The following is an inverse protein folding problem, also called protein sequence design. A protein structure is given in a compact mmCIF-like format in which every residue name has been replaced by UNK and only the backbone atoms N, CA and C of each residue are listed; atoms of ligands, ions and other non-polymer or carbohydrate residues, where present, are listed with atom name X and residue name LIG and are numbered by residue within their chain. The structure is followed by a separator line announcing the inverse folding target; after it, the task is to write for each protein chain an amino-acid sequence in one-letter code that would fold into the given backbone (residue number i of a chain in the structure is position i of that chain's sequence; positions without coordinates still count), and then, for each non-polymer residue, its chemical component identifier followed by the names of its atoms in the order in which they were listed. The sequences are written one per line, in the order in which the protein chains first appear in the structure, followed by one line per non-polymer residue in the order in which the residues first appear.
data_IF_315354569027
#
_entry.id   IF_315354569027
#
_cell.length_a   1.000
_cell.length_b   1.000
_cell.length_c   1.000
_cell.angle_alpha   90.00
_cell.angle_beta   90.00
_cell.angle_gamma   90.00
#
_symmetry.space_group_name_H-M   'P 1'
#
loop_
_entity.id
_entity.type
_entity.pdbx_description
1 polymer ?
#
# COMPACT_ATOMS: atom_id res chain seq x y z
N UNK A 1 -14.55 2.02 15.59
CA UNK A 1 -13.87 2.99 14.68
C UNK A 1 -12.52 2.53 15.29
N UNK A 2 -11.39 2.10 14.72
CA UNK A 2 -9.97 1.79 14.83
C UNK A 2 -9.57 2.88 15.55
N UNK A 3 -9.70 3.38 16.26
CA UNK A 3 -8.63 4.68 16.89
C UNK A 3 -7.03 4.52 16.86
N UNK A 4 -6.73 3.33 17.26
CA UNK A 4 -5.43 3.50 17.63
C UNK A 4 -4.59 3.33 16.36
N UNK A 5 -5.24 2.63 15.09
CA UNK A 5 -4.52 2.22 13.86
C UNK A 5 -4.36 3.84 13.24
N UNK A 6 -5.19 4.72 13.46
CA UNK A 6 -5.31 6.10 12.96
C UNK A 6 -4.02 7.19 13.45
N UNK A 7 -4.38 7.07 15.14
CA UNK A 7 -3.12 7.65 15.95
C UNK A 7 -2.14 7.16 15.34
N UNK A 8 -1.75 5.91 14.82
CA UNK A 8 -0.21 5.58 14.57
C UNK A 8 0.32 6.09 13.09
N UNK A 9 -0.88 6.23 12.29
CA UNK A 9 -0.70 6.68 10.74
C UNK A 9 -0.25 8.16 10.92
N UNK A 10 -0.81 8.94 11.77
CA UNK A 10 -1.18 10.22 12.06
C UNK A 10 0.31 10.34 13.00
N UNK A 11 0.88 10.01 13.75
CA UNK A 11 1.93 10.10 14.06
C UNK A 11 3.01 9.64 13.42
N UNK A 12 2.97 8.84 12.55
CA UNK A 12 4.23 8.22 11.60
C UNK A 12 4.71 9.32 10.21
N UNK A 13 3.03 9.60 9.76
CA UNK A 13 3.06 10.63 8.95
C UNK A 13 3.68 12.04 9.00
N UNK A 14 3.58 12.49 10.18
CA UNK A 14 3.90 13.61 11.01
C UNK A 14 5.43 13.65 10.79
N UNK A 15 6.05 12.62 11.80
CA UNK A 15 7.00 12.33 12.09
C UNK A 15 8.07 12.76 11.25
N UNK A 16 7.96 11.41 9.76
CA UNK A 16 8.47 10.85 9.12
C UNK A 16 7.97 12.09 7.45
N UNK A 17 7.60 13.17 7.78
CA UNK A 17 6.63 14.03 6.95
C UNK A 17 6.57 13.10 5.48
N UNK A 18 5.53 12.13 5.33
CA UNK A 18 5.16 11.36 4.89
C UNK A 18 3.46 12.08 3.82
N UNK A 19 3.54 12.44 2.71
CA UNK A 19 2.85 13.54 2.38
C UNK A 19 1.01 12.86 2.21
N UNK A 20 1.48 11.55 1.93
CA UNK A 20 -0.17 10.56 1.55
C UNK A 20 0.53 9.42 1.74
N UNK A 21 -0.77 8.74 1.86
CA UNK A 21 -0.59 7.28 2.69
C UNK A 21 -2.04 6.59 2.31
N UNK A 22 -2.22 5.07 1.74
CA UNK A 22 -3.26 4.42 1.99
C UNK A 22 -2.93 3.20 2.88
N UNK A 23 -3.54 2.85 3.59
CA UNK A 23 -3.28 1.13 4.55
C UNK A 23 -5.14 0.99 4.19
N UNK A 24 -4.69 -0.89 3.81
CA UNK A 24 -5.62 -1.71 3.94
C UNK A 24 -5.26 -2.99 5.13
N UNK A 25 -5.79 -3.48 5.71
CA UNK A 25 -5.46 -4.10 6.93
C UNK A 25 -6.69 -5.75 6.17
N UNK A 26 -6.06 -6.43 6.19
CA UNK A 26 -6.72 -8.24 5.76
C UNK A 26 -6.38 -8.54 6.64
N UNK A 27 -7.76 -9.58 7.64
CA UNK A 27 -7.46 -10.70 8.63
C UNK A 27 -9.03 -12.09 7.75
N UNK A 28 -8.61 -12.96 7.61
CA UNK A 28 -9.38 -13.90 7.40
C UNK A 28 -9.70 -13.76 6.22
N UNK A 29 -8.95 -13.05 4.67
CA UNK A 29 -9.48 -12.65 3.53
C UNK A 29 -10.28 -11.82 3.43
N UNK A 30 -10.60 -11.17 4.86
CA UNK A 30 -11.43 -10.48 4.22
C UNK A 30 -10.31 -8.90 4.55
N UNK A 31 -11.07 -7.99 3.93
CA UNK A 31 -10.77 -6.32 4.43
C UNK A 31 -11.03 -6.12 5.32
N UNK A 32 -10.31 -5.75 6.62
CA UNK A 32 -11.14 -5.04 8.02
C UNK A 32 -11.18 -3.54 7.81
N UNK A 33 -9.88 -3.41 7.14
CA UNK A 33 -9.91 -1.93 6.87
C UNK A 33 -9.06 -1.10 5.62
N UNK A 34 -9.58 -0.33 4.92
CA UNK A 34 -9.24 0.30 3.89
C UNK A 34 -9.44 1.97 4.27
N UNK A 35 -8.25 2.90 4.19
CA UNK A 35 -8.01 3.99 4.35
C UNK A 35 -6.98 4.62 3.33
N UNK A 36 -7.51 6.03 3.26
CA UNK A 36 -6.48 6.90 2.42
C UNK A 36 -6.26 7.74 3.26
N UNK A 37 -5.20 8.41 3.45
CA UNK A 37 -4.85 9.99 4.20
C UNK A 37 -3.51 10.63 3.52
N UNK A 38 -4.19 12.08 3.67
CA UNK A 38 -2.98 12.82 3.13
C UNK A 38 -2.97 13.07 1.54
N UNK A 39 -2.08 13.83 0.81
CA UNK A 39 -2.17 14.58 -0.62
C UNK A 39 -0.71 13.48 -1.48
N UNK A 40 -1.62 12.54 -2.39
CA UNK A 40 -0.95 12.43 -3.80
C UNK A 40 -0.13 13.33 -4.43
N UNK A 41 -0.62 14.79 -4.53
CA UNK A 41 0.18 15.05 -5.17
C UNK A 41 -0.21 16.62 -4.92
N UNK A 42 1.22 17.35 -3.94
CA UNK A 42 0.98 18.86 -3.44
C UNK A 42 1.02 19.59 -4.35
N UNK A 43 1.62 19.91 -5.79
CA UNK A 43 1.39 20.80 -6.54
C UNK A 43 -0.09 21.25 -7.31
N UNK A 44 -0.71 19.84 -7.40
CA UNK A 44 -2.14 20.45 -7.68
C UNK A 44 -2.92 20.00 -6.59
N UNK A 45 -3.02 19.49 -5.19
CA UNK A 45 -3.53 19.72 -3.58
C UNK A 45 -4.59 17.53 -4.09
N UNK A 46 -3.76 17.13 -5.13
CA UNK A 46 -4.44 16.19 -5.27
C UNK A 46 -4.77 14.91 -3.63
N UNK A 47 -5.71 14.96 -3.41
CA UNK A 47 -5.96 14.08 -2.00
C UNK A 47 -5.68 12.52 -2.32
N UNK A 48 -5.29 11.38 -1.23
CA UNK A 48 -4.96 10.23 -1.93
C UNK A 48 -6.30 9.66 -1.45
N UNK A 49 -6.68 8.78 -3.08
CA UNK A 49 -7.98 8.15 -2.50
C UNK A 49 -7.95 6.91 -2.90
N UNK A 50 -8.76 5.37 -2.73
CA UNK A 50 -8.80 4.22 -3.46
C UNK A 50 -8.00 3.86 -4.76
N UNK A 51 -7.38 4.96 -5.41
CA UNK A 51 -7.26 4.42 -7.00
C UNK A 51 -6.05 5.05 -7.29
N UNK A 52 -5.11 5.88 -6.20
CA UNK A 52 -4.01 6.28 -6.33
C UNK A 52 -2.93 5.36 -6.41
N UNK A 53 -2.29 5.28 -7.58
CA UNK A 53 -0.82 4.14 -8.12
C UNK A 53 0.22 5.30 -7.03
N UNK A 54 0.58 4.07 -6.21
CA UNK A 54 2.10 4.13 -5.76
C UNK A 54 3.13 3.35 -6.27
N UNK A 55 4.63 4.02 -6.03
CA UNK A 55 5.39 3.01 -6.88
C UNK A 55 5.93 2.06 -5.86
N UNK A 56 5.69 0.84 -5.77
CA UNK A 56 5.49 -0.37 -4.90
C UNK A 56 7.42 -1.28 -4.85
N UNK A 57 7.95 -0.04 -5.32
CA UNK A 57 9.52 -0.49 -5.22
C UNK A 57 10.08 -1.76 -5.57
N UNK A 58 10.89 -2.86 -4.73
CA UNK A 58 11.08 -3.68 -4.12
C UNK A 58 9.72 -4.31 -4.12
N UNK A 59 8.75 -4.79 -3.61
CA UNK A 59 8.19 -5.39 -3.78
C UNK A 59 7.37 -6.42 -4.67
N UNK A 60 8.20 -5.48 -5.92
CA UNK A 60 7.70 -5.82 -7.56
C UNK A 60 8.47 -7.54 -7.72
N UNK A 61 9.36 -7.55 -6.55
CA UNK A 61 10.26 -9.16 -7.04
C UNK A 61 9.46 -10.05 -6.53
N UNK A 62 8.24 -9.76 -5.67
CA UNK A 62 7.60 -11.22 -4.98
C UNK A 62 6.97 -11.45 -6.60
N UNK A 63 6.31 -10.58 -7.86
CA UNK A 63 5.60 -10.84 -8.50
C UNK A 63 6.71 -11.57 -9.74
N UNK A 64 7.78 -10.59 -9.67
CA UNK A 64 8.64 -11.54 -10.60
C UNK A 64 9.40 -13.09 -10.43
N UNK A 65 9.20 -13.37 -8.94
CA UNK A 65 9.72 -14.70 -8.15
C UNK A 65 8.59 -15.49 -8.46
N UNK A 66 7.33 -15.46 -8.36
CA UNK A 66 5.97 -16.02 -8.66
C UNK A 66 5.75 -16.19 -9.84
N UNK A 67 6.03 -15.25 -10.97
CA UNK A 67 5.95 -15.73 -11.97
C UNK A 67 7.10 -16.32 -12.84
N UNK A 68 8.51 -16.67 -11.77
CA UNK A 68 9.76 -17.67 -12.49
C UNK A 68 8.88 -18.77 -11.66
N UNK A 69 8.31 -18.66 -10.39
CA UNK A 69 7.97 -20.18 -10.13
C UNK A 69 7.07 -20.70 -11.10
N UNK A 70 5.74 -20.14 -11.86
CA UNK A 70 5.45 -20.45 -12.63
C UNK A 70 5.70 -21.17 -13.83
N UNK A 71 6.71 -20.56 -14.57
CA UNK A 71 7.47 -20.63 -15.31
C UNK A 71 8.41 -21.96 -15.37
N UNK A 72 8.67 -22.05 -14.02
CA UNK A 72 9.13 -24.03 -13.55
C UNK A 72 8.10 -24.63 -13.20
N UNK A 73 7.16 -24.57 -12.86
CA UNK A 73 6.06 -25.79 -13.02
C UNK A 73 5.15 -26.21 -14.48
N UNK A 74 5.65 -24.94 -15.18
CA UNK A 74 5.46 -25.31 -16.46
C UNK A 74 5.99 -26.16 -17.46
N UNK A 75 7.50 -26.51 -16.15
CA UNK A 75 8.73 -27.20 -16.82
C UNK A 75 9.38 -26.24 -18.64
N UNK A 76 9.23 -25.02 -18.24
CA UNK A 76 9.54 -23.64 -19.69
C UNK A 76 10.75 -23.30 -18.78
N UNK A 77 11.34 -23.78 -17.69
CA UNK A 77 12.60 -23.30 -17.51
C UNK A 77 12.91 -24.14 -15.96
#
# INVERSE_FOLDING_TARGET
MNHGVDEIIDREMKERKIPGLQLAVVQKGKIILSKSYGIANMQYNIPVSSTTSFPINSNTKVFTGVAVMQLVEQDRI
#
